data_IF_000055954935
#
_entry.id   IF_000055954935
#
_cell.length_a   1.000
_cell.length_b   1.000
_cell.length_c   1.000
_cell.angle_alpha   90.00
_cell.angle_beta   90.00
_cell.angle_gamma   90.00
#
_symmetry.space_group_name_H-M   'P 1'
#
loop_
_entity.id
_entity.type
_entity.pdbx_description
1 polymer ?
#
# COMPACT_ATOMS: atom_id res chain seq x y z
N UNK A 1 1.98 -17.17 6.21
CA UNK A 1 2.89 -17.17 5.95
C UNK A 1 3.97 -16.54 6.69
N UNK A 2 4.49 -15.33 6.47
CA UNK A 2 5.23 -13.91 7.44
C UNK A 2 4.66 -13.83 9.03
N UNK A 3 3.21 -13.02 9.07
CA UNK A 3 2.71 -13.40 10.34
C UNK A 3 2.71 -14.66 10.89
N UNK A 4 2.58 -15.75 10.39
CA UNK A 4 2.89 -17.06 11.33
C UNK A 4 4.25 -17.30 11.89
N UNK A 5 5.01 -16.79 10.87
CA UNK A 5 6.19 -17.11 11.59
C UNK A 5 6.82 -16.00 12.62
N UNK A 6 6.09 -14.79 12.48
CA UNK A 6 6.47 -13.46 13.50
C UNK A 6 5.89 -13.96 14.89
N UNK A 7 4.44 -14.47 14.71
CA UNK A 7 3.80 -15.31 15.58
C UNK A 7 4.49 -16.47 16.51
N UNK A 8 5.07 -16.85 16.05
CA UNK A 8 6.00 -18.10 16.75
C UNK A 8 7.21 -17.79 16.63
N UNK A 9 7.79 -16.43 16.90
CA UNK A 9 9.29 -15.86 17.10
C UNK A 9 10.32 -16.51 15.95
N UNK A 10 9.78 -17.35 15.16
CA UNK A 10 10.67 -18.02 13.85
C UNK A 10 11.16 -16.96 12.60
N UNK A 11 12.25 -17.10 11.60
CA UNK A 11 12.15 -16.26 10.63
C UNK A 11 10.98 -16.46 10.22
N UNK A 12 10.97 -15.55 9.41
CA UNK A 12 9.69 -15.61 7.96
C UNK A 12 10.74 -16.22 6.60
N UNK A 13 9.55 -17.07 6.17
CA UNK A 13 9.74 -17.96 4.60
C UNK A 13 10.09 -16.34 4.19
N UNK A 14 11.04 -16.99 3.11
CA UNK A 14 11.21 -15.56 1.36
C UNK A 14 9.73 -15.52 1.26
N UNK A 15 9.58 -14.66 0.15
CA UNK A 15 8.61 -14.26 -0.18
C UNK A 15 8.49 -14.98 -1.71
N UNK A 16 7.33 -15.49 -2.41
CA UNK A 16 7.51 -16.03 -3.38
C UNK A 16 7.97 -15.77 -4.58
N UNK A 17 9.19 -16.19 -5.25
CA UNK A 17 9.90 -15.91 -6.62
C UNK A 17 8.42 -15.63 -7.49
N UNK A 18 8.24 -14.83 -7.95
CA UNK A 18 7.42 -14.63 -9.57
C UNK A 18 8.14 -13.89 -10.83
N UNK A 19 8.04 -15.12 -11.83
CA UNK A 19 9.09 -14.22 -13.06
C UNK A 19 8.21 -13.19 -13.85
N UNK A 20 9.05 -12.59 -14.51
CA UNK A 20 8.12 -10.98 -15.25
C UNK A 20 7.76 -12.09 -16.27
N UNK A 21 7.50 -13.23 -16.86
CA UNK A 21 6.86 -14.22 -17.66
C UNK A 21 5.36 -14.31 -16.95
N UNK A 22 5.03 -14.83 -15.73
CA UNK A 22 4.01 -14.85 -15.37
C UNK A 22 3.33 -13.92 -15.20
N UNK A 23 4.30 -12.63 -14.68
CA UNK A 23 3.74 -11.42 -14.48
C UNK A 23 3.07 -10.49 -15.98
N UNK A 24 3.67 -10.94 -16.57
CA UNK A 24 3.08 -10.91 -18.28
C UNK A 24 1.58 -11.56 -18.72
N UNK A 25 1.70 -12.52 -18.62
CA UNK A 25 0.50 -13.60 -18.37
C UNK A 25 -0.47 -13.51 -17.41
N UNK A 26 -0.48 -13.11 -16.29
CA UNK A 26 -0.89 -12.86 -15.59
C UNK A 26 -1.84 -11.21 -15.88
N UNK A 27 -0.70 -10.45 -15.96
CA UNK A 27 -1.37 -9.23 -16.15
C UNK A 27 -2.69 -8.80 -17.78
N UNK A 28 -1.89 -9.95 -18.77
CA UNK A 28 -2.06 -9.62 -20.17
C UNK A 28 -3.76 -10.39 -20.17
N UNK A 29 -4.04 -11.31 -19.35
CA UNK A 29 -5.39 -12.47 -19.17
C UNK A 29 -6.21 -11.59 -18.66
N UNK A 30 -6.14 -10.64 -17.61
CA UNK A 30 -6.89 -9.78 -16.73
C UNK A 30 -7.07 -8.50 -16.51
N UNK A 31 -6.16 -7.88 -16.49
CA UNK A 31 -6.16 -5.96 -16.22
C UNK A 31 -5.92 -5.44 -16.77
N UNK A 32 -5.13 -5.95 -18.23
CA UNK A 32 -5.28 -5.47 -20.00
C UNK A 32 -6.21 -5.84 -20.71
N UNK A 33 -6.57 -7.03 -20.70
CA UNK A 33 -7.93 -7.20 -21.53
C UNK A 33 -9.14 -6.48 -20.99
N UNK A 34 -9.62 -6.20 -20.04
CA UNK A 34 -10.37 -5.49 -19.34
C UNK A 34 -10.41 -4.19 -19.70
N UNK A 35 -9.01 -3.32 -19.72
CA UNK A 35 -8.69 -1.88 -19.96
C UNK A 35 -8.56 -1.96 -21.45
N UNK A 36 -8.25 -2.80 -22.16
CA UNK A 36 -8.69 -2.56 -23.39
C UNK A 36 -10.18 -2.95 -24.07
N UNK A 37 -11.02 -3.99 -23.33
CA UNK A 37 -12.52 -3.85 -23.54
C UNK A 37 -13.50 -2.63 -23.24
N UNK A 38 -12.56 -2.24 -22.47
CA UNK A 38 -13.16 -0.83 -21.85
C UNK A 38 -12.83 0.61 -21.86
N UNK A 39 -12.04 0.51 -23.16
CA UNK A 39 -11.45 1.60 -23.71
C UNK A 39 -10.54 2.78 -23.13
N UNK A 40 -10.39 2.43 -21.49
CA UNK A 40 -9.24 2.96 -20.91
C UNK A 40 -7.86 3.03 -21.39
N UNK A 41 -6.88 4.39 -21.03
CA UNK A 41 -6.03 4.92 -21.60
C UNK A 41 -5.06 4.24 -20.67
N UNK A 42 -5.23 4.51 -19.06
CA UNK A 42 -4.19 4.16 -18.31
C UNK A 42 -4.76 3.81 -17.01
N UNK A 43 -4.01 3.09 -16.42
CA UNK A 43 -5.00 2.59 -14.90
C UNK A 43 -3.51 2.70 -13.89
N UNK A 44 -4.01 3.61 -13.14
CA UNK A 44 -3.29 3.79 -11.12
C UNK A 44 -3.44 2.40 -10.81
N UNK A 45 -2.30 1.77 -10.50
CA UNK A 45 -1.65 0.65 -10.31
C UNK A 45 -1.58 0.38 -8.77
N UNK A 46 -1.91 -0.20 -7.44
CA UNK A 46 -1.40 -0.02 -6.25
C UNK A 46 -1.49 -1.48 -5.73
N UNK A 47 -1.12 -1.76 -4.41
CA UNK A 47 -1.26 -2.91 -3.83
C UNK A 47 -2.72 -3.44 -3.58
N UNK A 48 -3.14 -4.20 -3.68
CA UNK A 48 -4.63 -4.88 -3.00
C UNK A 48 -4.86 -3.83 -1.75
N UNK A 49 -6.14 -3.55 -1.47
CA UNK A 49 -6.25 -2.98 -0.42
C UNK A 49 -6.30 -3.80 0.54
N UNK A 50 -6.60 -4.82 0.85
CA UNK A 50 -7.17 -5.68 1.37
C UNK A 50 -5.79 -6.84 2.09
N UNK A 51 -4.79 -6.52 1.29
CA UNK A 51 -3.56 -6.83 2.17
C UNK A 51 -2.59 -5.15 2.42
N UNK A 52 -3.87 -4.49 2.85
CA UNK A 52 -2.87 -3.16 3.43
C UNK A 52 -3.34 -3.49 5.28
N UNK A 53 -2.55 -4.26 5.62
CA UNK A 53 -3.35 -4.75 7.45
C UNK A 53 -1.83 -4.45 8.17
N UNK A 54 -1.87 -3.14 8.29
CA UNK A 54 -0.46 -3.02 9.27
C UNK A 54 -0.34 -3.36 10.61
N UNK A 55 -1.97 -3.40 11.02
CA UNK A 55 -2.24 -4.10 12.03
C UNK A 55 -1.48 -5.50 12.52
N UNK A 56 -1.65 -6.50 11.71
CA UNK A 56 -1.15 -7.86 11.80
C UNK A 56 0.32 -7.73 11.51
N UNK A 57 0.98 -7.90 12.87
CA UNK A 57 2.44 -7.98 13.11
C UNK A 57 2.58 -6.33 13.56
N UNK A 58 3.92 -6.10 13.66
CA UNK A 58 4.85 -4.97 13.82
C UNK A 58 5.15 -4.20 12.73
N UNK A 59 6.17 -3.18 12.98
CA UNK A 59 7.32 -2.75 12.32
C UNK A 59 8.29 -3.80 11.23
N UNK A 60 8.52 -4.78 11.74
CA UNK A 60 9.43 -5.97 11.25
C UNK A 60 8.19 -7.12 10.34
N UNK A 61 7.51 -6.78 10.11
CA UNK A 61 6.28 -7.64 9.05
C UNK A 61 5.81 -6.46 8.31
N UNK A 62 5.71 -5.53 8.82
CA UNK A 62 4.58 -4.17 7.85
C UNK A 62 5.93 -3.59 6.62
N UNK A 63 6.78 -3.33 6.87
CA UNK A 63 8.05 -2.73 6.27
C UNK A 63 8.08 -3.73 5.30
N UNK A 64 8.76 -4.90 5.11
CA UNK A 64 8.99 -6.11 4.49
C UNK A 64 7.99 -6.38 3.21
N UNK A 65 6.88 -6.29 4.23
CA UNK A 65 5.43 -6.73 3.22
C UNK A 65 4.96 -5.45 2.24
N UNK A 66 4.87 -4.20 2.33
CA UNK A 66 5.03 -2.82 1.69
C UNK A 66 5.68 -2.77 0.70
N UNK A 67 7.20 -3.33 1.18
CA UNK A 67 8.59 -2.97 0.43
C UNK A 67 8.39 -4.43 -0.97
N UNK A 68 7.69 -5.65 -0.28
CA UNK A 68 7.64 -6.79 -1.76
C UNK A 68 6.35 -6.69 -2.53
N UNK A 69 5.43 -5.49 -2.09
CA UNK A 69 4.04 -5.48 -2.79
C UNK A 69 4.56 -4.20 -3.77
N UNK A 70 5.47 -3.27 -3.22
CA UNK A 70 5.35 -1.48 -3.74
C UNK A 70 6.71 -2.55 -4.96
N UNK A 71 6.88 -3.51 -5.02
CA UNK A 71 8.51 -3.77 -5.71
C UNK A 71 7.82 -4.62 -6.99
N UNK A 72 6.51 -5.24 -6.74
CA UNK A 72 6.06 -5.88 -7.77
C UNK A 72 5.21 -5.22 -8.05
N UNK A 73 4.72 -4.15 -8.12
CA UNK A 73 4.17 -2.96 -8.60
C UNK A 73 5.28 -2.32 -9.48
N UNK A 74 6.23 -2.12 -9.11
CA UNK A 74 6.82 -0.94 -9.98
C UNK A 74 7.67 -1.90 -11.00
N UNK A 75 7.44 -3.54 -10.98
CA UNK A 75 7.79 -4.29 -11.78
C UNK A 75 6.59 -4.60 -13.11
N UNK A 76 5.72 -4.25 -12.53
CA UNK A 76 4.49 -4.38 -13.69
C UNK A 76 4.50 -2.99 -14.33
N UNK A 77 4.52 -2.17 -13.69
CA UNK A 77 4.89 -0.64 -13.84
C UNK A 77 5.69 -0.54 -15.26
N UNK A 78 6.98 -1.40 -14.57
CA UNK A 78 8.18 -1.10 -16.02
C UNK A 78 7.57 -2.21 -17.59
N UNK A 79 7.38 -3.75 -16.89
CA UNK A 79 6.37 -4.08 -17.88
C UNK A 79 5.58 -3.59 -18.78
N UNK A 80 4.96 -2.49 -18.45
CA UNK A 80 3.65 -2.20 -18.97
C UNK A 80 3.49 -0.42 -18.71
N UNK A 81 4.83 0.22 -19.14
CA UNK A 81 4.51 1.36 -18.74
C UNK A 81 3.55 2.37 -19.35
N UNK A 82 3.03 2.07 -20.36
CA UNK A 82 2.24 2.78 -21.46
C UNK A 82 0.55 2.65 -20.80
N UNK A 83 0.41 1.83 -19.84
CA UNK A 83 -0.75 1.35 -19.63
C UNK A 83 -0.76 1.77 -18.00
N UNK A 84 0.79 1.50 -16.85
CA UNK A 84 0.10 1.46 -15.69
C UNK A 84 1.10 2.51 -15.10
N UNK A 85 0.43 2.78 -14.05
CA UNK A 85 1.80 4.08 -13.59
C UNK A 85 1.24 3.27 -11.74
N UNK A 86 2.23 3.79 -11.03
CA UNK A 86 2.26 3.10 -9.83
C UNK A 86 1.72 3.68 -8.43
N UNK A 87 1.36 3.45 -7.66
CA UNK A 87 0.88 4.21 -6.39
C UNK A 87 1.20 2.95 -5.43
N UNK A 88 1.80 3.39 -4.43
CA UNK A 88 2.51 2.79 -3.29
C UNK A 88 1.38 2.53 -1.86
N UNK A 89 1.94 1.15 -1.36
CA UNK A 89 1.18 1.45 0.04
C UNK A 89 2.55 1.80 0.92
N UNK A 90 1.97 2.29 2.26
CA UNK A 90 2.81 2.44 3.57
C UNK A 90 2.83 1.39 4.61
N UNK A 91 3.57 1.12 5.01
CA UNK A 91 3.62 0.05 6.05
C UNK A 91 2.64 0.56 7.18
N UNK A 92 2.90 2.26 7.67
CA UNK A 92 1.76 2.50 8.80
C UNK A 92 2.10 1.63 9.91
N UNK A 93 2.82 1.25 10.62
CA UNK A 93 2.66 0.19 11.81
C UNK A 93 2.22 1.15 13.25
N UNK A 94 1.05 0.67 13.56
CA UNK A 94 0.49 1.19 14.71
C UNK A 94 0.96 1.81 15.51
N UNK A 95 1.94 1.15 16.53
CA UNK A 95 3.00 1.30 17.74
C UNK A 95 4.53 2.30 16.90
N UNK A 96 4.98 2.03 15.67
CA UNK A 96 5.83 3.23 15.74
C UNK A 96 5.72 4.46 15.20
N UNK A 97 6.56 4.90 15.18
CA UNK A 97 6.99 6.06 14.56
C UNK A 97 6.53 6.15 13.20
N UNK A 98 6.47 7.28 11.96
CA UNK A 98 6.06 7.55 10.56
C UNK A 98 7.24 7.39 9.94
N UNK A 99 8.83 7.12 10.61
CA UNK A 99 9.66 7.05 9.60
C UNK A 99 9.70 5.99 9.06
N UNK A 100 9.60 4.85 9.21
CA UNK A 100 9.49 4.18 7.74
C UNK A 100 8.30 4.20 6.58
N UNK A 101 7.65 4.81 7.62
CA UNK A 101 6.15 5.18 6.01
C UNK A 101 7.13 6.20 5.23
N UNK A 102 7.68 7.22 6.01
CA UNK A 102 8.26 8.36 5.16
C UNK A 102 9.22 7.93 3.74
N UNK A 103 10.15 6.83 4.97
CA UNK A 103 11.32 6.88 3.76
C UNK A 103 10.60 5.54 2.65
N UNK A 104 10.00 4.76 2.71
CA UNK A 104 9.30 3.87 2.03
C UNK A 104 8.23 5.22 0.97
N UNK A 105 7.59 5.98 1.24
CA UNK A 105 6.94 6.99 0.11
C UNK A 105 8.47 7.33 -0.66
N UNK A 106 9.59 7.77 0.14
CA UNK A 106 10.39 8.78 -1.08
C UNK A 106 10.97 7.13 -1.68
N UNK A 107 11.39 6.11 -1.55
CA UNK A 107 12.05 5.12 -2.01
C UNK A 107 11.03 4.51 -3.30
N UNK A 108 9.50 4.65 -3.26
CA UNK A 108 8.44 4.42 -3.98
C UNK A 108 9.05 5.51 -4.58
N UNK A 109 8.69 6.82 -4.60
CA UNK A 109 8.95 7.72 -5.90
C UNK A 109 9.98 8.18 -6.40
N UNK A 110 10.96 7.43 -5.67
CA UNK A 110 12.53 7.49 -6.43
C UNK A 110 12.35 6.42 -7.53
N UNK A 111 11.44 5.29 -7.58
CA UNK A 111 11.12 4.36 -8.46
C UNK A 111 10.32 4.93 -9.77
N UNK A 112 9.20 5.80 -9.22
CA UNK A 112 8.38 6.58 -10.30
C UNK A 112 7.18 5.95 -9.79
N UNK A 113 7.00 6.08 -8.69
CA UNK A 113 5.40 6.16 -8.49
C UNK A 113 4.97 7.56 -8.35
N UNK A 114 3.90 7.85 -8.08
CA UNK A 114 2.91 9.30 -8.75
C UNK A 114 2.42 9.92 -6.98
N UNK A 115 2.24 8.64 -6.01
CA UNK A 115 1.61 8.82 -4.92
C UNK A 115 1.46 7.74 -3.87
N UNK A 116 0.75 7.60 -2.83
CA UNK A 116 0.55 6.91 -2.23
C UNK A 116 -0.37 6.25 -1.65
N UNK A 117 -1.43 4.92 -1.17
CA UNK A 117 -2.46 5.18 0.14
C UNK A 117 -2.14 5.56 1.66
N UNK A 118 -3.28 5.70 1.53
CA UNK A 118 -3.13 5.90 3.19
C UNK A 118 -4.36 5.50 3.67
N UNK A 119 -3.83 4.76 4.79
CA UNK A 119 -4.83 3.85 5.63
C UNK A 119 -5.43 5.06 6.84
N UNK A 120 -6.98 5.48 7.09
CA UNK A 120 -6.97 6.15 7.96
C UNK A 120 -7.27 5.31 9.24
N UNK A 121 -7.15 4.35 9.28
CA UNK A 121 -6.93 3.69 10.50
C UNK A 121 -6.30 2.15 10.54
N UNK A 122 -4.69 3.02 10.85
CA UNK A 122 -3.87 1.58 10.69
C UNK A 122 -4.01 0.88 11.90
N UNK A 123 -4.84 0.69 12.78
CA UNK A 123 -5.01 0.20 14.27
C UNK A 123 -5.99 -1.13 14.27
N UNK A 124 -6.85 -1.17 12.62
CA UNK A 124 -7.15 -2.27 12.27
C UNK A 124 -9.10 -2.22 12.23
N UNK A 125 -9.64 -0.49 12.80
CA UNK A 125 -10.68 -0.34 12.46
C UNK A 125 -11.32 0.12 13.77
N UNK A 126 -10.36 0.01 14.80
CA UNK A 126 -10.98 0.41 15.87
C UNK A 126 -10.54 1.87 16.54
N UNK A 127 -10.37 2.60 15.84
CA UNK A 127 -9.77 3.93 15.83
C UNK A 127 -8.96 4.53 17.29
N UNK A 128 -8.09 3.58 17.23
CA UNK A 128 -7.28 3.58 18.04
C UNK A 128 -5.50 3.88 17.94
N UNK A 129 -5.28 4.53 16.37
CA UNK A 129 -4.84 5.90 16.40
C UNK A 129 -5.18 6.93 16.26
N UNK A 130 -4.09 7.70 15.95
CA UNK A 130 -4.49 9.29 15.48
C UNK A 130 -5.01 9.52 14.50
N UNK A 131 -6.46 9.90 14.57
CA UNK A 131 -7.20 10.52 13.27
C UNK A 131 -6.06 11.23 12.13
N UNK A 132 -6.27 11.18 11.10
CA UNK A 132 -5.65 11.75 10.14
C UNK A 132 -5.12 13.07 10.29
N UNK A 133 -6.33 13.60 11.05
CA UNK A 133 -6.08 15.39 11.12
C UNK A 133 -4.72 15.82 12.46
N UNK A 134 -4.35 14.60 12.94
CA UNK A 134 -3.35 14.65 14.20
C UNK A 134 -2.17 15.34 13.45
N UNK A 135 -1.25 16.02 14.49
CA UNK A 135 -0.07 16.12 14.23
C UNK A 135 1.27 15.14 14.15
N UNK A 136 0.65 13.81 14.62
CA UNK A 136 1.28 12.49 14.46
C UNK A 136 1.68 12.50 12.97
N UNK A 137 0.70 12.84 11.98
CA UNK A 137 0.51 12.88 10.45
C UNK A 137 1.72 13.38 10.12
N UNK A 138 1.71 14.62 10.26
CA UNK A 138 2.37 15.73 9.77
C UNK A 138 3.89 15.39 8.97
N UNK A 139 4.96 14.56 9.83
CA UNK A 139 6.06 14.17 9.24
C UNK A 139 6.10 13.95 7.45
N UNK A 140 4.86 12.83 7.36
CA UNK A 140 4.71 12.27 6.46
C UNK A 140 3.99 13.45 5.23
N UNK A 141 2.97 14.21 5.91
CA UNK A 141 2.18 15.38 4.96
C UNK A 141 3.43 16.33 4.21
N UNK A 142 4.44 16.75 5.15
CA UNK A 142 5.88 16.98 5.08
C UNK A 142 6.40 16.46 3.86
N UNK A 143 6.48 15.22 4.36
CA UNK A 143 7.44 14.65 2.54
C UNK A 143 6.15 14.29 1.67
N UNK A 144 5.21 14.40 1.49
CA UNK A 144 4.24 14.65 0.50
C UNK A 144 4.75 15.94 -0.42
N UNK A 145 4.66 16.50 0.50
CA UNK A 145 4.55 17.90 -0.64
C UNK A 145 5.99 18.30 -0.96
N UNK A 146 6.91 17.60 -0.09
CA UNK A 146 8.20 17.84 -0.32
C UNK A 146 8.63 17.28 -1.76
N UNK A 147 7.59 15.91 -1.99
CA UNK A 147 8.32 15.31 -3.17
C UNK A 147 6.80 15.48 -4.26
N UNK A 148 6.14 16.49 -4.20
CA UNK A 148 5.28 16.75 -4.84
C UNK A 148 3.90 15.42 -4.88
N UNK A 149 3.60 14.58 -4.45
CA UNK A 149 2.68 13.89 -4.29
C UNK A 149 1.52 13.86 -3.89
N UNK A 150 0.34 13.15 -4.56
CA UNK A 150 -1.03 12.89 -3.62
C UNK A 150 -1.23 11.70 -2.76
N UNK A 151 -1.89 11.73 -1.68
CA UNK A 151 -2.44 10.50 -1.03
C UNK A 151 -3.91 10.23 -1.29
N UNK A 152 -3.80 8.98 -1.95
CA UNK A 152 -5.52 8.41 -1.62
C UNK A 152 -5.66 7.78 0.03
N UNK A 153 -6.80 8.33 0.74
CA UNK A 153 -7.51 7.57 2.01
C UNK A 153 -7.70 6.78 1.16
N UNK A 154 -7.47 5.61 1.38
CA UNK A 154 -7.98 4.30 1.57
C UNK A 154 -8.37 3.34 2.57
N UNK A 155 -9.74 3.29 2.78
CA UNK A 155 -9.84 2.72 3.83
C UNK A 155 -9.70 0.75 3.83
N UNK A 156 -9.02 0.70 4.78
CA UNK A 156 -9.21 -1.51 4.31
C UNK A 156 -8.84 -1.83 5.69
N UNK A 157 -9.75 -2.96 5.97
CA UNK A 157 -9.77 -3.35 6.84
C UNK A 157 -11.08 -2.89 8.39
N UNK A 158 -11.31 -1.85 7.93
CA UNK A 158 -11.71 -1.46 9.30
C UNK A 158 -12.76 -2.38 9.46
N UNK A 159 -13.24 -2.59 10.67
CA UNK A 159 -13.88 -2.78 11.37
C UNK A 159 -15.30 -1.85 12.72
N UNK A 160 -14.52 -0.82 11.87
CA UNK A 160 -15.75 0.16 12.71
C UNK A 160 -17.38 0.08 11.94
N UNK A 161 -18.02 0.13 12.98
CA UNK A 161 -19.48 -0.17 12.84
C UNK A 161 -19.73 1.15 12.32
N UNK A 162 -19.19 2.72 13.17
CA UNK A 162 -19.65 3.91 12.86
C UNK A 162 -19.14 4.39 11.15
N UNK A 163 -18.79 3.86 10.73
CA UNK A 163 -18.10 3.68 9.00
C UNK A 163 -19.24 3.49 8.28
N UNK A 164 -20.10 2.52 8.47
CA UNK A 164 -21.09 2.10 8.14
C UNK A 164 -22.55 2.33 8.09
N UNK A 165 -22.89 3.18 9.49
CA UNK A 165 -23.85 3.24 10.11
C UNK A 165 -24.10 5.10 9.70
N UNK A 166 -23.56 6.09 9.81
CA UNK A 166 -23.19 7.26 9.64
C UNK A 166 -22.61 7.64 8.30
N UNK A 167 -22.47 6.80 7.46
CA UNK A 167 -22.21 7.75 6.33
C UNK A 167 -20.82 7.98 6.00
N UNK A 168 -20.58 8.65 4.66
CA UNK A 168 -19.41 9.41 4.71
C UNK A 168 -19.45 11.25 5.20
N UNK A 169 -19.96 11.25 6.40
CA UNK A 169 -19.71 12.76 6.92
C UNK A 169 -18.70 12.49 7.76
N UNK A 170 -17.38 12.69 6.85
CA UNK A 170 -16.24 12.98 8.04
C UNK A 170 -15.86 14.21 6.96
#
# INVERSE_FOLDING_TARGET
>A
AQVAAFKAGTAPPPYPAISDDEIRETIEANQLRLIRERGADMTIFSPRASAMAPHVGDQSVAVPWAQACNNLIARVVGLFPETFVGVCMLPQSPEADLSSSVAELERCVGMGFIGCNLNPDPGGGHFRHPPLTDPYWFPLYDKMVELDVPAMIHVSGSCNPAQHATGAYY
#
